data_IF_764142353262
#
_entry.id   IF_764142353262
#
_cell.length_a   1.000
_cell.length_b   1.000
_cell.length_c   1.000
_cell.angle_alpha   90.00
_cell.angle_beta   90.00
_cell.angle_gamma   90.00
#
_symmetry.space_group_name_H-M   'P 1'
#
loop_
_entity.id
_entity.type
_entity.pdbx_description
1 polymer ?
#
# COMPACT_ATOMS: atom_id res chain seq x y z
N UNK A 1 10.58 5.17 36.14
CA UNK A 1 9.07 4.87 35.90
C UNK A 1 8.85 6.10 34.41
N UNK A 2 9.44 5.01 33.55
CA UNK A 2 8.88 5.80 32.21
C UNK A 2 8.72 5.10 31.21
N UNK A 3 8.19 3.79 31.50
CA UNK A 3 7.85 3.30 30.11
C UNK A 3 6.49 3.30 29.72
N UNK A 4 5.94 4.09 30.54
CA UNK A 4 4.58 4.54 29.68
C UNK A 4 4.42 5.54 28.37
N UNK A 5 5.35 6.84 28.78
CA UNK A 5 6.13 8.19 27.87
C UNK A 5 6.56 7.25 26.59
N UNK A 6 6.88 6.27 26.93
CA UNK A 6 8.30 5.84 25.54
C UNK A 6 6.73 4.62 24.55
N UNK A 7 5.72 3.97 25.41
CA UNK A 7 4.61 3.16 24.66
C UNK A 7 3.60 3.96 23.82
N UNK A 8 3.42 5.10 24.13
CA UNK A 8 2.43 6.18 23.36
C UNK A 8 3.29 6.80 22.56
N UNK A 9 4.30 7.41 22.46
CA UNK A 9 5.36 7.82 21.62
C UNK A 9 5.36 7.11 20.54
N UNK A 10 5.39 5.78 20.51
CA UNK A 10 5.63 4.29 19.43
C UNK A 10 4.37 4.97 18.65
N UNK A 11 2.90 4.47 19.86
CA UNK A 11 1.83 4.15 19.16
C UNK A 11 1.30 5.52 18.32
N UNK A 12 2.17 6.83 18.59
CA UNK A 12 1.56 8.18 17.70
C UNK A 12 1.80 7.93 16.69
N UNK A 13 3.44 7.62 16.40
CA UNK A 13 4.00 7.66 15.51
C UNK A 13 3.52 6.19 14.53
N UNK A 14 3.06 5.65 14.81
CA UNK A 14 2.34 4.16 14.04
C UNK A 14 1.13 4.49 13.17
N UNK A 15 0.39 5.27 13.98
CA UNK A 15 -1.24 5.86 13.64
C UNK A 15 -0.88 7.12 13.07
N UNK A 16 -0.02 7.56 13.21
CA UNK A 16 0.60 8.91 11.88
C UNK A 16 0.66 7.90 10.69
N UNK A 17 1.90 7.22 10.55
CA UNK A 17 2.25 6.72 9.32
C UNK A 17 0.53 5.95 8.73
N UNK A 18 0.20 5.55 10.06
CA UNK A 18 -0.78 4.81 9.04
C UNK A 18 -2.13 5.72 8.55
N UNK A 19 -2.35 6.89 9.01
CA UNK A 19 -2.85 7.59 8.87
C UNK A 19 -2.90 8.68 7.13
N UNK A 20 -0.81 8.24 7.00
CA UNK A 20 -0.48 8.76 6.23
C UNK A 20 -1.01 8.04 4.53
N UNK A 21 -1.23 7.05 4.86
CA UNK A 21 -1.20 5.52 3.88
C UNK A 21 -2.68 5.68 3.70
N UNK A 22 -3.51 5.99 4.78
CA UNK A 22 -5.07 5.98 4.29
C UNK A 22 -5.14 7.55 3.72
N UNK A 23 -4.53 8.50 3.73
CA UNK A 23 -4.13 9.47 2.88
C UNK A 23 -3.78 9.64 1.62
N UNK A 24 -2.86 8.82 1.03
CA UNK A 24 -2.25 8.48 0.04
C UNK A 24 -3.17 7.72 -0.91
N UNK A 25 -3.98 6.83 -0.49
CA UNK A 25 -5.17 5.67 -0.58
C UNK A 25 -6.22 6.31 -1.62
N UNK A 26 -6.51 7.44 -0.38
CA UNK A 26 -7.75 8.12 -0.33
C UNK A 26 -7.85 8.83 -1.87
N UNK A 27 -6.39 9.95 -2.08
CA UNK A 27 -6.03 10.82 -2.75
C UNK A 27 -6.06 9.59 -4.46
N UNK A 28 -5.07 8.44 -4.17
CA UNK A 28 -5.21 7.68 -5.59
C UNK A 28 -6.64 6.87 -5.62
N UNK A 29 -7.76 7.17 -4.67
CA UNK A 29 -9.03 7.12 -5.09
C UNK A 29 -10.13 7.74 -5.86
N UNK A 30 -9.87 9.51 -5.54
CA UNK A 30 -9.96 10.09 -6.25
C UNK A 30 -9.58 11.26 -7.23
N UNK A 31 -8.22 10.65 -7.83
CA UNK A 31 -7.65 10.52 -8.98
C UNK A 31 -8.17 9.56 -10.25
N UNK A 32 -8.07 8.12 -9.58
CA UNK A 32 -8.96 6.81 -10.12
C UNK A 32 -10.24 6.86 -10.89
N UNK A 33 -10.81 7.80 -9.89
CA UNK A 33 -12.61 8.11 -10.58
C UNK A 33 -11.92 9.63 -11.42
N UNK A 34 -11.48 10.25 -11.53
CA UNK A 34 -11.34 11.10 -12.09
C UNK A 34 -10.94 10.97 -13.59
N UNK A 35 -10.06 10.03 -13.66
CA UNK A 35 -9.81 9.66 -14.92
C UNK A 35 -10.70 8.63 -15.40
N UNK A 36 -11.27 7.47 -14.94
CA UNK A 36 -12.22 6.69 -14.91
C UNK A 36 -13.26 7.12 -16.13
N UNK A 37 -14.18 8.11 -15.92
CA UNK A 37 -14.27 8.53 -17.42
C UNK A 37 -14.07 8.28 -18.66
N UNK A 38 -12.42 8.58 -19.11
CA UNK A 38 -11.99 8.10 -20.02
C UNK A 38 -11.49 6.82 -20.63
N UNK A 39 -11.92 5.65 -19.87
CA UNK A 39 -10.97 4.67 -20.13
C UNK A 39 -11.79 3.38 -19.13
N UNK A 40 -12.76 2.92 -19.94
CA UNK A 40 -13.46 1.72 -19.66
C UNK A 40 -12.91 0.79 -18.55
N UNK A 41 -11.57 0.60 -18.97
CA UNK A 41 -10.79 -0.52 -19.10
C UNK A 41 -9.70 -0.06 -17.61
N UNK A 42 -10.06 0.62 -17.08
CA UNK A 42 -9.67 1.49 -15.95
C UNK A 42 -10.02 0.79 -14.12
N UNK A 43 -9.12 -0.10 -13.72
CA UNK A 43 -9.41 -0.92 -12.42
C UNK A 43 -9.79 0.22 -11.00
N UNK A 44 -10.58 0.90 -10.94
CA UNK A 44 -10.57 2.04 -9.89
C UNK A 44 -10.62 1.68 -8.14
N UNK A 45 -10.06 1.78 -7.70
CA UNK A 45 -9.96 1.24 -6.01
C UNK A 45 -11.24 2.44 -5.59
N UNK A 46 -12.65 1.48 -4.87
CA UNK A 46 -13.35 2.55 -4.68
C UNK A 46 -13.03 2.77 -3.35
N UNK A 47 -14.01 4.18 -3.17
CA UNK A 47 -13.75 4.90 -1.65
C UNK A 47 -14.08 4.02 -0.20
N UNK A 48 -14.94 3.25 -0.71
CA UNK A 48 -15.71 2.47 0.22
C UNK A 48 -15.07 1.26 0.92
N UNK A 49 -13.63 1.53 0.29
CA UNK A 49 -12.68 0.05 0.55
C UNK A 49 -11.60 0.57 1.75
N UNK A 50 -11.85 2.20 1.69
CA UNK A 50 -11.18 3.15 3.14
C UNK A 50 -11.91 2.66 4.42
N UNK A 51 -13.65 2.00 4.41
CA UNK A 51 -14.11 1.69 5.49
C UNK A 51 -13.62 0.46 6.07
N UNK A 52 -12.72 -0.38 5.30
CA UNK A 52 -12.35 -1.53 5.60
C UNK A 52 -11.09 -1.02 6.41
N UNK A 53 -9.59 -0.34 5.39
CA UNK A 53 -9.13 0.10 5.93
C UNK A 53 -9.31 0.46 7.28
N UNK A 54 -10.00 1.62 7.71
CA UNK A 54 -10.15 1.95 9.12
C UNK A 54 -10.38 0.99 10.12
N UNK A 55 -10.55 -0.44 9.94
CA UNK A 55 -10.84 -1.49 10.52
C UNK A 55 -9.19 -1.85 10.95
N UNK A 56 -8.17 -1.01 10.53
CA UNK A 56 -6.76 -1.05 10.65
C UNK A 56 -6.63 -0.56 12.13
N UNK A 57 -7.52 0.64 12.64
CA UNK A 57 -6.96 1.72 13.07
C UNK A 57 -6.80 1.06 14.98
N UNK A 58 -8.23 0.01 15.07
CA UNK A 58 -8.59 -0.43 16.71
C UNK A 58 -6.95 -1.51 16.83
N UNK A 59 -6.49 -1.64 15.70
CA UNK A 59 -5.50 -3.20 15.71
C UNK A 59 -4.17 -2.16 16.31
N UNK A 60 -3.83 -1.08 15.47
CA UNK A 60 -2.92 -0.09 15.83
C UNK A 60 -2.85 0.20 17.27
N UNK A 61 -3.94 0.20 17.63
CA UNK A 61 -4.37 1.14 19.21
C UNK A 61 -3.78 -0.12 20.05
N UNK A 62 -4.13 -1.50 19.48
CA UNK A 62 -3.89 -2.75 20.47
C UNK A 62 -2.67 -3.39 20.26
N UNK A 63 -1.48 -2.58 19.73
CA UNK A 63 -0.32 -3.20 19.00
C UNK A 63 0.85 -3.45 20.55
N UNK A 64 0.50 -2.68 20.89
CA UNK A 64 1.32 -2.43 22.15
C UNK A 64 0.68 -3.76 23.22
N UNK A 65 -0.07 -4.38 22.97
CA UNK A 65 -0.65 -5.58 24.14
C UNK A 65 -0.36 -6.81 23.27
N UNK A 66 -0.24 -6.79 22.13
CA UNK A 66 0.02 -8.36 21.37
C UNK A 66 1.36 -8.28 20.66
N UNK A 67 2.03 -7.63 21.11
CA UNK A 67 3.96 -7.72 20.54
C UNK A 67 4.26 -7.63 19.21
N UNK A 68 3.66 -6.52 18.59
CA UNK A 68 3.60 -6.73 17.09
C UNK A 68 4.64 -5.39 17.13
N UNK A 69 5.49 -5.64 16.11
CA UNK A 69 6.96 -5.08 15.74
C UNK A 69 6.31 -3.76 15.34
N UNK A 70 6.97 -2.94 15.89
CA UNK A 70 7.00 -1.07 15.29
C UNK A 70 7.71 -0.88 14.52
N UNK A 71 6.90 -0.09 13.24
CA UNK A 71 7.45 0.68 12.33
C UNK A 71 9.14 1.46 12.71
N UNK A 72 9.55 1.67 13.46
CA UNK A 72 10.61 2.69 13.37
C UNK A 72 11.47 1.27 14.95
N UNK A 73 11.02 0.52 14.88
CA UNK A 73 12.12 -0.35 15.66
C UNK A 73 13.43 -0.56 15.41
N UNK A 74 14.57 -0.31 16.89
CA UNK A 74 15.91 0.23 16.77
C UNK A 74 16.40 -0.65 16.14
N UNK A 75 16.09 -2.01 16.30
CA UNK A 75 17.18 -3.78 15.91
C UNK A 75 16.69 -3.56 14.35
N UNK A 76 16.27 -2.78 13.73
CA UNK A 76 16.17 -3.32 12.08
C UNK A 76 16.72 -1.75 11.66
N UNK A 77 17.80 -2.19 10.71
CA UNK A 77 18.64 -0.37 10.05
C UNK A 77 17.56 -0.32 8.84
N UNK A 78 17.93 1.06 8.41
CA UNK A 78 16.59 2.12 7.50
C UNK A 78 17.45 0.66 6.13
N UNK A 79 18.20 0.63 5.76
CA UNK A 79 18.65 -0.25 4.90
C UNK A 79 17.80 -1.64 4.47
N UNK A 80 17.43 -2.22 5.90
CA UNK A 80 16.67 -3.72 5.64
C UNK A 80 15.30 -3.21 5.86
N UNK A 81 14.67 -2.34 5.81
CA UNK A 81 13.40 -1.74 6.07
C UNK A 81 13.28 -0.95 4.73
N UNK A 82 13.92 0.00 4.39
CA UNK A 82 13.55 0.19 3.06
C UNK A 82 14.02 -0.14 1.55
N UNK A 83 15.39 0.02 1.61
CA UNK A 83 15.85 -0.58 0.77
C UNK A 83 15.88 -1.86 -0.27
N UNK A 84 16.39 -2.94 0.84
CA UNK A 84 16.18 -4.18 0.52
C UNK A 84 14.51 -4.45 -0.27
N UNK A 85 13.47 -4.29 0.58
CA UNK A 85 11.98 -4.26 0.26
C UNK A 85 12.00 -3.60 -1.27
N UNK A 86 12.34 -2.26 -1.59
CA UNK A 86 12.44 -1.74 -2.72
C UNK A 86 13.05 -2.41 -4.34
N UNK A 87 14.52 -2.70 -3.36
CA UNK A 87 15.03 -3.44 -4.88
C UNK A 87 14.05 -4.57 -5.14
N UNK A 88 13.93 -5.76 -3.98
CA UNK A 88 13.11 -6.74 -4.63
C UNK A 88 11.66 -6.32 -5.25
N UNK A 89 11.12 -5.06 -4.78
CA UNK A 89 9.82 -4.50 -5.60
C UNK A 89 10.53 -4.27 -7.00
N UNK A 90 11.55 -3.54 -7.28
CA UNK A 90 11.96 -3.17 -8.35
C UNK A 90 12.10 -4.32 -9.27
N UNK A 91 12.94 -5.07 -9.20
CA UNK A 91 12.97 -6.33 -9.42
C UNK A 91 11.85 -7.48 -10.23
N UNK A 92 11.36 -7.92 -9.63
CA UNK A 92 9.52 -8.19 -9.91
C UNK A 92 9.11 -6.97 -10.94
N UNK A 93 9.01 -5.82 -10.74
CA UNK A 93 8.25 -4.84 -11.77
C UNK A 93 9.22 -4.52 -13.20
N UNK A 94 10.59 -4.68 -12.89
CA UNK A 94 10.99 -4.94 -14.23
C UNK A 94 11.01 -6.69 -15.06
N UNK A 95 10.92 -7.61 -14.16
CA UNK A 95 10.31 -9.16 -14.84
C UNK A 95 9.10 -8.88 -14.99
N UNK A 96 8.25 -8.30 -14.51
CA UNK A 96 7.15 -8.16 -15.34
C UNK A 96 6.73 -7.32 -16.03
N UNK A 97 7.61 -6.19 -16.51
CA UNK A 97 7.46 -5.21 -17.57
C UNK A 97 7.91 -6.26 -18.60
N UNK A 98 8.93 -7.26 -18.73
CA UNK A 98 9.60 -8.21 -19.44
C UNK A 98 8.91 -9.01 -20.29
N UNK A 99 7.65 -10.03 -19.17
CA UNK A 99 6.98 -10.61 -19.15
C UNK A 99 5.93 -10.10 -20.13
N UNK A 100 5.70 -9.16 -20.05
CA UNK A 100 4.55 -8.51 -20.67
C UNK A 100 4.96 -7.84 -21.94
N UNK A 101 6.18 -7.24 -22.29
CA UNK A 101 6.36 -6.63 -23.16
C UNK A 101 7.17 -7.29 -24.32
N UNK A 102 7.49 -8.53 -24.17
CA UNK A 102 8.75 -8.94 -24.73
C UNK A 102 7.87 -10.71 -24.98
N UNK A 103 7.16 -11.41 -23.97
CA UNK A 103 6.55 -12.74 -24.69
C UNK A 103 5.30 -12.41 -24.78
N UNK A 104 4.30 -11.80 -24.14
CA UNK A 104 3.17 -11.83 -24.35
C UNK A 104 1.90 -10.88 -25.14
N UNK A 105 2.98 -9.72 -25.22
CA UNK A 105 2.75 -8.37 -26.31
C UNK A 105 1.11 -8.44 -26.55
N UNK A 106 0.60 -7.89 -25.43
CA UNK A 106 -0.89 -7.41 -25.27
C UNK A 106 -0.95 -6.69 -26.36
N UNK A 107 -2.51 -6.66 -27.02
CA UNK A 107 -2.79 -5.48 -28.03
C UNK A 107 -3.33 -4.22 -27.48
N UNK A 108 -2.69 -3.17 -27.21
CA UNK A 108 -3.23 -2.11 -26.40
C UNK A 108 -4.10 -1.51 -25.64
N UNK A 109 -4.42 -1.61 -24.93
CA UNK A 109 -5.65 -1.21 -24.07
C UNK A 109 -6.90 -2.04 -24.22
N UNK A 110 -6.88 -2.93 -25.63
CA UNK A 110 -8.12 -3.34 -25.34
C UNK A 110 -8.02 -5.11 -24.74
N UNK A 111 -6.92 -5.36 -24.56
CA UNK A 111 -6.77 -7.12 -23.76
C UNK A 111 -5.28 -6.49 -22.43
N UNK A 112 -5.32 -5.38 -22.15
CA UNK A 112 -4.22 -5.05 -21.09
C UNK A 112 -5.00 -5.96 -19.70
N UNK A 113 -3.93 -7.36 -19.54
CA UNK A 113 -4.79 -7.75 -17.93
C UNK A 113 -5.15 -6.62 -16.95
N UNK A 114 -6.16 -6.73 -16.24
CA UNK A 114 -6.60 -6.06 -15.29
C UNK A 114 -5.65 -5.73 -14.60
N UNK A 115 -4.41 -6.07 -14.11
CA UNK A 115 -3.21 -5.73 -13.26
C UNK A 115 -2.15 -4.91 -13.71
N UNK A 116 -2.76 -4.28 -15.52
CA UNK A 116 -2.07 -3.66 -16.29
C UNK A 116 -2.72 -1.98 -16.61
N UNK A 117 -2.51 -1.04 -14.78
CA UNK A 117 -2.95 -0.06 -14.79
C UNK A 117 -1.82 1.04 -15.71
N UNK A 118 -2.48 2.16 -16.17
CA UNK A 118 -1.76 3.54 -16.33
C UNK A 118 -0.55 3.83 -15.30
N UNK A 119 0.23 4.23 -16.06
CA UNK A 119 0.99 5.20 -14.89
C UNK A 119 0.57 6.57 -14.96
N UNK A 120 0.80 7.37 -13.92
CA UNK A 120 1.15 7.20 -12.27
C UNK A 120 -0.19 6.11 -11.73
N UNK A 121 -1.42 6.46 -12.08
CA UNK A 121 -2.29 5.40 -11.43
C UNK A 121 -2.50 4.14 -10.70
N UNK A 122 -1.75 3.73 -11.72
CA UNK A 122 -0.85 1.91 -11.00
C UNK A 122 -0.30 2.08 -9.99
N UNK A 123 0.46 3.47 -9.40
CA UNK A 123 0.81 2.94 -7.55
C UNK A 123 0.03 3.28 -7.28
N UNK A 124 -0.99 4.21 -7.20
CA UNK A 124 -1.95 4.24 -6.38
C UNK A 124 -2.86 2.92 -5.98
N UNK A 125 -2.94 2.50 -7.29
CA UNK A 125 -4.06 0.99 -6.75
C UNK A 125 -3.26 0.14 -6.04
N UNK A 126 -2.23 -0.43 -6.75
CA UNK A 126 -1.18 -1.32 -5.80
C UNK A 126 -0.82 -1.11 -4.41
N UNK A 127 -0.60 0.18 -4.35
CA UNK A 127 -0.32 0.65 -2.86
C UNK A 127 -1.80 0.47 -2.09
N UNK A 128 -3.00 0.74 -2.63
CA UNK A 128 -4.17 0.87 -1.92
C UNK A 128 -4.94 -0.83 -1.57
N UNK A 129 -4.60 -1.44 -3.01
CA UNK A 129 -4.24 -3.43 -2.89
C UNK A 129 -3.46 -3.46 -1.68
N UNK A 130 -2.26 -3.72 -1.53
CA UNK A 130 -1.38 -4.10 -0.73
C UNK A 130 -1.63 -3.66 0.63
N UNK A 131 -1.95 -2.57 0.98
CA UNK A 131 -2.57 -2.40 2.18
C UNK A 131 -3.53 -2.62 2.69
N UNK A 132 -4.57 -2.75 1.79
CA UNK A 132 -5.76 -3.75 2.13
C UNK A 132 -5.76 -5.12 1.93
N UNK A 133 -4.91 -5.63 2.05
CA UNK A 133 -4.11 -7.13 2.31
C UNK A 133 -3.44 -7.27 3.37
N UNK A 134 -2.52 -6.18 3.76
CA UNK A 134 -1.68 -6.20 5.15
C UNK A 134 -3.17 -5.85 6.01
N UNK A 135 -4.20 -5.20 6.17
CA UNK A 135 -5.14 -5.18 7.08
C UNK A 135 -5.79 -6.60 7.31
N UNK A 136 -6.16 -6.87 6.19
CA UNK A 136 -7.02 -8.37 6.40
C UNK A 136 -6.38 -9.51 6.23
N UNK A 137 -4.86 -9.84 6.11
CA UNK A 137 -4.36 -10.84 6.76
C UNK A 137 -3.29 -10.84 8.04
N UNK A 138 -3.10 -10.05 8.14
CA UNK A 138 -1.68 -8.97 9.29
C UNK A 138 -2.09 -8.71 10.62
N UNK A 139 -3.74 -8.10 10.62
CA UNK A 139 -4.21 -7.33 11.73
C UNK A 139 -5.47 -8.58 12.14
#
# INVERSE_FOLDING_TARGET
>A
MNLGLRTDRHVAQNLLIYLSFLLIAWIGSLYGNAISGDHTFLRVWQVDNIFILLLGLPFLLLQSKVSLPNFFETGISNKNRFLIPALVGMVFGILDILVIKVLLHPQPYTELPPYLQPFPYSLFLFFSGALEIEVFYRL
#
